data_IF_732111440459
#
_entry.id   IF_732111440459
#
_cell.length_a   1.000
_cell.length_b   1.000
_cell.length_c   1.000
_cell.angle_alpha   90.00
_cell.angle_beta   90.00
_cell.angle_gamma   90.00
#
_symmetry.space_group_name_H-M   'P 1'
#
loop_
_entity.id
_entity.type
_entity.pdbx_description
1 polymer ?
#
# COMPACT_ATOMS: atom_id res chain seq x y z
N UNK A 1 8.43 -20.26 1.97
CA UNK A 1 9.31 -18.72 2.48
C UNK A 1 8.99 -17.74 0.99
N UNK A 2 8.45 -16.80 0.98
CA UNK A 2 8.28 -15.80 0.04
C UNK A 2 10.10 -15.04 -0.08
N UNK A 3 10.04 -14.35 -1.01
CA UNK A 3 11.63 -14.09 -1.28
C UNK A 3 11.19 -12.71 -1.52
N UNK A 4 11.63 -11.58 -0.91
CA UNK A 4 11.89 -9.80 -1.23
C UNK A 4 12.65 -9.32 -2.60
N UNK A 5 11.73 -8.94 -3.72
CA UNK A 5 12.52 -8.50 -4.37
C UNK A 5 12.45 -7.28 -5.01
N UNK A 6 13.17 -6.58 -5.68
CA UNK A 6 13.66 -5.07 -6.10
C UNK A 6 12.43 -4.91 -7.56
N UNK A 7 11.02 -4.06 -7.19
CA UNK A 7 10.44 -3.50 -7.95
C UNK A 7 11.25 -2.05 -8.55
N UNK A 8 11.10 -2.58 -10.13
CA UNK A 8 11.53 -1.66 -10.96
C UNK A 8 11.15 -0.10 -10.74
N UNK A 9 12.24 0.65 -10.37
CA UNK A 9 11.97 2.53 -10.08
C UNK A 9 11.70 2.81 -11.90
N UNK A 10 10.68 3.91 -12.41
CA UNK A 10 10.64 4.39 -12.98
C UNK A 10 10.87 5.69 -13.01
N UNK A 11 11.28 6.48 -13.51
CA UNK A 11 11.57 8.43 -13.82
C UNK A 11 10.92 9.17 -15.23
N UNK A 12 10.05 9.25 -15.00
CA UNK A 12 9.90 9.88 -16.12
C UNK A 12 8.16 11.25 -15.74
N UNK A 13 8.58 11.97 -17.15
CA UNK A 13 7.82 13.06 -17.16
C UNK A 13 7.40 13.85 -15.75
N UNK A 14 8.52 13.84 -14.52
CA UNK A 14 8.56 14.55 -13.90
C UNK A 14 8.30 14.00 -12.29
N UNK A 15 8.12 12.85 -12.69
CA UNK A 15 7.75 11.88 -11.08
C UNK A 15 7.94 10.53 -11.06
N UNK A 16 8.60 9.33 -10.16
CA UNK A 16 9.66 8.52 -10.02
C UNK A 16 8.38 7.76 -8.90
N UNK A 17 7.89 6.31 -9.61
CA UNK A 17 7.48 5.63 -9.14
C UNK A 17 7.99 4.18 -9.85
N UNK A 18 7.67 3.09 -8.57
CA UNK A 18 7.94 1.89 -8.39
C UNK A 18 6.49 0.69 -9.71
N UNK A 19 6.97 -0.15 -9.74
CA UNK A 19 5.67 -1.06 -10.56
C UNK A 19 6.17 -2.57 -9.94
N UNK A 20 4.97 -3.22 -9.36
CA UNK A 20 5.59 -4.80 -9.22
C UNK A 20 5.12 -5.35 -10.44
N UNK A 21 6.41 -6.25 -10.80
CA UNK A 21 6.54 -7.79 -11.81
C UNK A 21 5.16 -8.03 -11.74
N UNK A 22 4.48 -8.57 -11.34
CA UNK A 22 3.86 -9.65 -11.30
C UNK A 22 2.11 -9.04 -11.12
N UNK A 23 2.03 -7.63 -11.12
CA UNK A 23 0.62 -7.39 -11.43
C UNK A 23 0.63 -6.80 -12.87
N UNK A 24 -0.65 -7.44 -13.69
CA UNK A 24 -0.69 -7.21 -15.17
C UNK A 24 -1.54 -6.06 -15.06
N UNK A 25 -2.26 -5.65 -14.16
CA UNK A 25 -3.12 -4.17 -14.26
C UNK A 25 -2.43 -3.12 -14.27
N UNK A 26 -2.85 -1.66 -14.50
CA UNK A 26 -2.43 -0.56 -14.61
C UNK A 26 -1.56 -0.18 -13.43
N UNK A 27 -0.36 -0.10 -12.69
CA UNK A 27 -0.52 0.35 -11.61
C UNK A 27 1.12 1.24 -10.82
N UNK A 28 0.58 1.85 -10.11
CA UNK A 28 2.12 2.82 -9.40
C UNK A 28 2.14 2.71 -7.68
N UNK A 29 3.35 2.56 -7.44
CA UNK A 29 3.76 2.87 -6.41
C UNK A 29 4.39 4.03 -5.83
N UNK A 30 4.12 5.18 -5.84
CA UNK A 30 4.63 6.48 -5.92
C UNK A 30 5.99 6.76 -4.91
N UNK A 31 6.65 7.66 -5.07
CA UNK A 31 7.74 8.02 -4.39
C UNK A 31 7.91 9.42 -3.41
N UNK A 32 8.52 10.29 -2.95
CA UNK A 32 8.38 11.54 -2.92
C UNK A 32 9.38 12.38 -4.10
N UNK A 33 9.57 12.05 -5.04
CA UNK A 33 10.49 12.55 -6.19
C UNK A 33 9.59 13.22 -6.87
N UNK A 34 9.75 14.14 -7.57
CA UNK A 34 9.43 15.04 -9.00
C UNK A 34 7.75 15.71 -8.66
N UNK A 35 7.59 16.25 -7.23
CA UNK A 35 6.65 16.76 -7.14
C UNK A 35 7.09 18.46 -7.36
N UNK A 36 5.86 19.47 -6.76
CA UNK A 36 5.69 20.54 -6.60
C UNK A 36 5.76 21.33 -5.53
N UNK A 37 5.36 20.65 -4.70
CA UNK A 37 5.20 20.92 -2.78
C UNK A 37 6.30 20.74 -2.31
N UNK A 38 6.50 22.05 -1.24
CA UNK A 38 7.63 22.77 -0.76
C UNK A 38 7.97 22.23 0.88
N UNK A 39 9.12 22.64 1.47
CA UNK A 39 9.66 22.77 2.49
C UNK A 39 9.32 20.82 3.00
N UNK A 40 8.48 20.97 4.25
CA UNK A 40 8.95 19.25 4.76
C UNK A 40 7.75 18.14 3.89
N UNK A 41 6.94 19.38 2.72
CA UNK A 41 6.38 18.59 2.03
C UNK A 41 6.91 18.23 0.91
N UNK A 42 8.30 18.39 0.28
CA UNK A 42 9.20 18.27 -0.56
C UNK A 42 9.35 17.01 -1.34
N UNK A 43 9.20 16.41 -2.25
CA UNK A 43 8.02 17.37 -3.34
C UNK A 43 7.11 16.53 -3.85
N UNK A 44 6.93 15.23 -3.70
CA UNK A 44 5.51 14.36 -4.58
C UNK A 44 4.56 14.28 -3.30
N UNK A 45 3.73 15.04 -2.67
CA UNK A 45 3.27 15.09 -1.64
C UNK A 45 1.93 14.87 -1.92
N UNK A 46 1.08 13.58 -2.13
CA UNK A 46 -0.40 13.65 -2.51
C UNK A 46 -1.12 13.57 -1.78
N UNK A 47 -1.23 14.35 -0.50
CA UNK A 47 -2.70 14.56 -0.04
C UNK A 47 -2.72 15.77 1.12
N UNK A 48 -3.47 16.41 0.48
CA UNK A 48 -3.94 18.02 1.29
C UNK A 48 -3.93 18.37 3.18
N UNK A 49 -4.08 16.99 3.54
CA UNK A 49 -4.21 16.07 5.05
C UNK A 49 -3.27 16.43 5.59
N UNK A 50 -1.86 16.74 4.95
CA UNK A 50 -0.67 17.17 5.21
C UNK A 50 -0.57 18.32 5.77
N UNK A 51 -1.05 19.46 5.34
CA UNK A 51 -1.20 20.69 4.94
C UNK A 51 -0.71 21.53 4.14
N UNK A 52 -0.58 20.31 2.82
CA UNK A 52 -0.67 21.23 1.71
C UNK A 52 -1.50 21.65 1.19
N UNK A 53 -0.91 22.86 -0.05
CA UNK A 53 -2.04 23.35 -0.84
C UNK A 53 -3.24 22.62 -1.85
N UNK A 54 -4.50 22.52 -2.06
CA UNK A 54 -4.92 21.71 -3.08
C UNK A 54 -4.29 21.77 -4.81
N UNK A 55 -3.96 22.91 -4.90
CA UNK A 55 -3.15 22.92 -6.32
C UNK A 55 -2.17 22.19 -6.25
N UNK A 56 -1.31 22.14 -5.48
CA UNK A 56 0.07 21.43 -5.44
C UNK A 56 -0.22 19.95 -5.48
N UNK A 57 -1.42 19.22 -5.03
CA UNK A 57 -1.73 18.10 -4.48
C UNK A 57 -2.43 17.86 -5.79
N UNK A 58 -3.31 18.27 -6.30
CA UNK A 58 -3.44 18.07 -7.91
C UNK A 58 -2.42 18.15 -9.23
N UNK A 59 -1.64 18.82 -9.25
CA UNK A 59 -0.35 18.68 -9.84
C UNK A 59 0.32 17.80 -9.84
N UNK A 60 0.61 17.52 -8.15
CA UNK A 60 1.87 15.84 -7.96
C UNK A 60 1.03 14.77 -8.86
N UNK A 61 -0.73 14.43 -8.17
CA UNK A 61 -1.12 13.67 -9.16
C UNK A 61 -1.41 13.26 -10.63
N UNK A 62 -1.33 14.22 -11.15
CA UNK A 62 -1.15 15.22 -12.58
C UNK A 62 0.04 14.29 -13.14
N UNK A 63 1.34 14.97 -12.38
CA UNK A 63 2.41 14.42 -12.97
C UNK A 63 2.82 12.98 -12.39
N UNK A 64 2.45 12.39 -11.30
CA UNK A 64 1.94 10.67 -11.02
C UNK A 64 1.64 10.11 -12.70
N UNK A 65 -0.06 10.35 -12.36
CA UNK A 65 -0.64 9.80 -13.49
C UNK A 65 0.33 10.18 -15.11
N UNK A 66 0.56 11.07 -15.53
CA UNK A 66 1.63 11.30 -16.78
C UNK A 66 2.80 10.70 -16.84
N UNK A 67 3.59 9.96 -15.74
CA UNK A 67 4.81 9.56 -15.50
C UNK A 67 4.46 7.79 -15.48
N UNK A 68 2.94 7.42 -14.94
CA UNK A 68 2.82 5.84 -15.09
C UNK A 68 2.00 5.48 -15.91
N UNK A 69 1.12 6.76 -17.14
CA UNK A 69 0.42 6.12 -17.90
C UNK A 69 -0.94 5.95 -17.51
N UNK A 70 -1.18 6.23 -16.48
CA UNK A 70 -2.58 6.36 -15.51
C UNK A 70 -3.33 7.91 -15.52
N UNK A 71 -4.26 7.60 -15.52
CA UNK A 71 -5.67 8.56 -15.83
C UNK A 71 -5.85 8.98 -13.93
N UNK A 72 -5.23 9.80 -13.02
CA UNK A 72 -5.40 10.12 -11.92
C UNK A 72 -6.47 10.95 -11.61
N UNK A 73 -6.93 12.03 -12.53
CA UNK A 73 -7.69 12.97 -12.13
C UNK A 73 -8.79 13.17 -11.50
N UNK A 74 -9.56 11.74 -11.46
CA UNK A 74 -10.05 11.10 -9.99
C UNK A 74 -9.51 9.44 -10.03
N UNK A 75 -9.99 9.66 -8.40
CA UNK A 75 -9.37 8.43 -7.69
C UNK A 75 -10.26 7.63 -6.55
N UNK A 76 -10.73 6.79 -6.70
CA UNK A 76 -11.63 6.19 -5.29
C UNK A 76 -10.74 6.15 -3.65
N UNK A 77 -10.38 6.79 -2.97
CA UNK A 77 -10.05 7.04 -2.01
C UNK A 77 -10.44 7.31 -0.25
N UNK A 78 -9.85 7.02 0.88
CA UNK A 78 -10.64 6.97 1.92
C UNK A 78 -9.74 7.63 2.84
N UNK A 79 -10.41 8.30 4.01
CA UNK A 79 -10.16 8.35 5.32
C UNK A 79 -9.34 7.59 5.76
N UNK A 80 -8.23 7.30 5.76
CA UNK A 80 -7.44 5.62 6.36
C UNK A 80 -7.76 5.75 7.77
N UNK A 81 -7.85 5.01 8.93
CA UNK A 81 -8.30 4.94 10.53
C UNK A 81 -7.30 3.39 10.85
N UNK A 82 -6.66 2.80 10.14
CA UNK A 82 -5.93 1.83 10.54
C UNK A 82 -6.52 0.43 11.09
N UNK A 83 -8.02 0.35 10.52
CA UNK A 83 -8.95 -0.29 10.66
C UNK A 83 -8.77 -1.44 9.42
N UNK A 84 -10.05 -3.12 9.89
CA UNK A 84 -9.61 -3.97 8.70
C UNK A 84 -11.05 -3.43 7.89
N UNK A 85 -11.52 -2.41 7.28
CA UNK A 85 -12.09 -2.61 6.52
C UNK A 85 -12.00 -2.29 5.39
N UNK A 86 -12.67 -2.64 3.94
CA UNK A 86 -12.68 -3.17 2.65
C UNK A 86 -14.12 -2.76 2.53
N UNK A 87 -14.17 -2.03 1.23
CA UNK A 87 -15.02 -1.37 0.36
C UNK A 87 -15.27 -2.03 -0.85
N UNK A 88 -16.27 -2.11 -1.51
CA UNK A 88 -16.19 -2.57 -2.95
C UNK A 88 -16.63 -0.79 -3.57
N UNK A 89 -15.49 -0.40 -4.41
CA UNK A 89 -15.89 0.67 -5.00
C UNK A 89 -16.57 1.43 -6.28
N UNK A 90 -17.23 1.67 -6.62
CA UNK A 90 -17.88 2.12 -8.07
C UNK A 90 -17.56 3.53 -8.89
N UNK A 91 -17.44 3.71 -9.94
CA UNK A 91 -17.07 4.63 -10.99
C UNK A 91 -17.31 6.14 -9.62
N UNK A 92 -19.08 5.87 -9.50
CA UNK A 92 -19.55 7.00 -8.67
C UNK A 92 -18.83 7.70 -8.12
N UNK A 93 -18.04 6.48 -6.99
CA UNK A 93 -16.87 6.65 -5.84
C UNK A 93 -16.25 7.48 -5.78
N UNK A 94 -15.38 7.78 -7.35
CA UNK A 94 -14.17 8.60 -7.77
C UNK A 94 -14.35 10.13 -7.52
N UNK A 95 -13.35 10.60 -7.06
CA UNK A 95 -13.54 12.08 -7.00
C UNK A 95 -12.13 12.59 -7.37
N UNK A 96 -11.64 13.87 -7.42
CA UNK A 96 -10.47 14.55 -7.16
C UNK A 96 -9.94 14.65 -6.33
N UNK A 97 -8.55 13.77 -6.93
CA UNK A 97 -7.50 13.98 -5.53
C UNK A 97 -7.02 14.71 -4.37
N UNK A 98 -7.54 16.08 -4.56
CA UNK A 98 -7.11 17.05 -3.51
C UNK A 98 -8.45 17.72 -2.87
N UNK A 99 -9.45 16.91 -2.88
CA UNK A 99 -10.86 16.77 -1.89
C UNK A 99 -10.33 15.89 -0.53
N UNK A 100 -11.40 16.13 0.12
CA UNK A 100 -11.69 15.78 1.31
C UNK A 100 -11.92 14.75 1.05
N UNK A 101 -11.82 13.19 1.73
CA UNK A 101 -12.36 11.69 1.76
C UNK A 101 -13.78 11.52 1.71
N UNK A 102 -14.48 11.11 0.98
CA UNK A 102 -15.88 11.03 1.02
C UNK A 102 -16.48 9.62 2.20
N UNK A 103 -15.26 8.97 2.29
CA UNK A 103 -15.57 7.43 2.96
C UNK A 103 -14.32 6.98 4.19
N UNK A 104 -14.17 6.62 5.08
CA UNK A 104 -13.26 6.27 6.12
C UNK A 104 -13.36 4.76 6.14
N UNK A 105 -12.13 3.68 5.67
CA UNK A 105 -12.18 2.51 5.30
C UNK A 105 -10.67 2.78 5.31
N UNK A 106 -10.02 1.57 5.38
CA UNK A 106 -8.50 0.87 4.74
C UNK A 106 -7.95 -0.02 3.82
N UNK A 107 -9.75 -0.02 2.72
CA UNK A 107 -9.05 -0.86 1.89
C UNK A 107 -10.16 -0.46 0.71
N UNK A 108 -10.17 -0.79 -0.40
CA UNK A 108 -10.72 -0.96 -1.48
C UNK A 108 -10.26 -2.08 -2.45
N UNK A 109 -12.12 -2.57 -2.78
CA UNK A 109 -12.10 -3.66 -4.32
C UNK A 109 -12.66 -2.90 -5.43
N UNK A 110 -12.79 -3.42 -6.31
CA UNK A 110 -13.56 -3.55 -8.03
C UNK A 110 -13.28 -4.06 -9.25
N UNK A 111 -14.20 -4.21 -9.67
CA UNK A 111 -13.80 -5.32 -10.93
C UNK A 111 -15.09 -4.06 -12.18
N UNK A 112 -15.16 -2.92 -11.85
CA UNK A 112 -14.97 -1.69 -13.04
C UNK A 112 -14.23 -1.33 -13.52
N UNK A 113 -13.66 -1.64 -14.79
CA UNK A 113 -12.76 -0.86 -15.81
C UNK A 113 -12.89 0.92 -15.02
N UNK A 114 -11.30 0.96 -15.67
CA UNK A 114 -11.23 2.82 -15.48
C UNK A 114 -11.60 3.29 -14.47
N UNK A 115 -11.64 2.77 -13.26
CA UNK A 115 -11.81 3.39 -11.75
C UNK A 115 -10.56 2.92 -10.98
N UNK A 116 -9.50 4.25 -10.75
CA UNK A 116 -8.58 4.14 -10.04
C UNK A 116 -8.73 3.98 -8.19
N UNK A 117 -8.17 3.22 -7.92
CA UNK A 117 -8.31 2.77 -6.58
C UNK A 117 -6.77 3.44 -5.90
N UNK A 118 -6.58 3.62 -4.65
CA UNK A 118 -5.90 4.58 -4.17
C UNK A 118 -5.13 4.58 -2.23
N UNK A 119 -4.62 4.02 -2.39
CA UNK A 119 -4.45 3.92 -0.64
C UNK A 119 -2.73 4.66 -0.08
N UNK A 120 -2.75 5.59 0.74
CA UNK A 120 -1.85 6.45 0.88
C UNK A 120 -0.94 5.53 2.25
N UNK A 121 0.33 5.96 1.97
CA UNK A 121 1.06 5.27 2.53
C UNK A 121 2.69 6.19 3.33
N UNK A 122 3.08 6.49 4.33
CA UNK A 122 4.28 6.49 5.16
C UNK A 122 4.49 5.47 5.84
N UNK A 123 5.42 4.70 5.56
CA UNK A 123 6.15 3.54 6.86
C UNK A 123 4.89 2.22 6.46
N UNK A 124 3.49 2.75 6.57
CA UNK A 124 3.04 1.20 6.10
C UNK A 124 2.63 0.95 5.06
N UNK A 125 2.47 -0.55 5.08
CA UNK A 125 2.79 -1.66 3.40
C UNK A 125 1.38 -1.00 2.40
N UNK A 126 1.34 -0.69 2.28
CA UNK A 126 0.42 -0.71 0.73
C UNK A 126 0.35 -2.43 0.20
N UNK A 127 -1.14 -2.98 0.11
CA UNK A 127 -0.93 -4.62 -1.05
C UNK A 127 -1.85 -3.81 -1.71
N UNK A 128 -1.10 -4.16 -3.14
CA UNK A 128 -2.39 -4.45 -4.44
C UNK A 128 -2.62 -5.88 -5.39
N UNK A 129 -3.85 -5.85 -5.17
CA UNK A 129 -3.99 -7.04 -5.16
C UNK A 129 -4.75 -7.05 -6.83
N UNK A 130 -4.67 -8.47 -7.99
CA UNK A 130 -5.24 -8.52 -8.82
C UNK A 130 -5.41 -9.70 -9.62
N UNK A 131 -7.27 -10.30 -9.73
CA UNK A 131 -7.27 -10.87 -10.34
C UNK A 131 -7.66 -11.18 -11.56
N UNK A 132 -6.40 -11.37 -12.48
CA UNK A 132 -6.76 -11.20 -13.88
C UNK A 132 -7.57 -12.14 -14.68
N UNK A 133 -8.02 -13.03 -14.32
CA UNK A 133 -9.13 -14.15 -14.94
C UNK A 133 -10.89 -13.17 -14.86
N UNK A 134 -10.86 -12.98 -13.53
CA UNK A 134 -11.95 -12.21 -12.96
C UNK A 134 -12.14 -10.64 -13.34
N UNK A 135 -10.79 -10.28 -13.21
CA UNK A 135 -11.02 -8.97 -13.73
C UNK A 135 -11.48 -8.19 -12.62
N UNK A 136 -10.64 -7.78 -11.20
CA UNK A 136 -10.77 -7.80 -10.34
C UNK A 136 -9.46 -7.06 -9.28
N UNK A 137 -9.78 -6.02 -9.16
CA UNK A 137 -8.66 -5.34 -8.01
C UNK A 137 -8.68 -4.64 -6.94
N UNK A 138 -8.01 -4.94 -6.14
CA UNK A 138 -7.51 -4.17 -5.15
C UNK A 138 -6.69 -3.58 -4.43
N UNK A 139 -6.89 -2.49 -3.93
CA UNK A 139 -5.84 -1.22 -2.72
C UNK A 139 -6.27 -1.33 -1.37
N UNK A 140 -4.93 -2.06 -0.83
CA UNK A 140 -5.04 -2.47 0.56
C UNK A 140 -4.23 -1.31 1.59
N UNK A 141 -4.25 -0.78 2.07
CA UNK A 141 -4.00 -0.21 3.49
C UNK A 141 -3.13 -0.87 4.42
N UNK A 142 -2.00 -1.71 4.55
CA UNK A 142 -1.83 -2.60 5.82
C UNK A 142 -0.81 -2.05 6.63
N UNK A 143 -1.32 -1.11 7.47
CA UNK A 143 -0.88 -0.48 9.03
C UNK A 143 -0.48 -1.78 10.06
N UNK A 144 0.36 -1.49 10.74
CA UNK A 144 0.05 -3.21 11.22
C UNK A 144 -1.16 -3.74 11.95
N UNK A 145 -1.88 -2.73 12.67
CA UNK A 145 -3.88 -2.64 12.96
C UNK A 145 -4.53 -3.84 12.18
N UNK A 146 -4.27 -2.56 11.07
CA UNK A 146 -5.16 -3.44 9.58
C UNK A 146 -4.55 -4.83 9.65
N UNK A 147 -3.22 -5.06 9.42
CA UNK A 147 -2.58 -6.74 8.97
C UNK A 147 -3.25 -7.20 10.32
N UNK A 148 -3.13 -7.21 11.47
CA UNK A 148 -3.76 -8.01 12.65
C UNK A 148 -4.96 -8.46 12.89
N UNK A 149 -5.70 -7.11 12.12
CA UNK A 149 -7.34 -7.47 11.84
C UNK A 149 -7.98 -7.94 10.74
N UNK A 150 -6.54 -8.78 10.45
CA UNK A 150 -7.22 -9.19 8.61
C UNK A 150 -7.63 -8.67 8.05
N UNK A 151 -7.31 -7.29 7.11
CA UNK A 151 -7.20 -6.61 6.06
C UNK A 151 -7.46 -7.24 5.42
N UNK A 152 -6.12 -8.23 4.84
CA UNK A 152 -6.12 -9.01 3.66
C UNK A 152 -7.27 -9.87 3.41
N UNK A 153 -7.34 -10.34 4.93
CA UNK A 153 -8.77 -11.44 4.64
C UNK A 153 -10.04 -11.13 4.30
N UNK A 154 -10.67 -9.50 4.69
CA UNK A 154 -11.72 -8.96 4.72
C UNK A 154 -11.59 -8.38 3.16
N UNK A 155 -10.12 -8.21 2.35
CA UNK A 155 -9.95 -7.79 0.70
C UNK A 155 -10.49 -8.97 -0.10
N UNK A 156 -9.81 -10.01 0.23
CA UNK A 156 -9.83 -11.34 -0.71
C UNK A 156 -11.56 -11.46 -0.36
N UNK A 157 -12.00 -11.52 0.85
CA UNK A 157 -13.12 -11.99 0.91
C UNK A 157 -14.15 -10.96 -0.41
N UNK A 158 -14.25 -9.61 -0.11
CA UNK A 158 -14.41 -8.63 -1.40
C UNK A 158 -14.31 -9.00 -2.31
N UNK A 159 -13.31 -9.44 -3.20
CA UNK A 159 -12.98 -10.04 -4.55
C UNK A 159 -13.35 -10.96 -4.82
N UNK A 160 -13.58 -11.98 -3.72
CA UNK A 160 -14.35 -13.40 -4.36
C UNK A 160 -15.81 -12.93 -4.24
N UNK A 161 -16.41 -12.28 -3.59
CA UNK A 161 -17.97 -11.65 -3.99
C UNK A 161 -18.20 -10.87 -5.00
N UNK A 162 -17.25 -10.52 -5.61
CA UNK A 162 -17.17 -9.72 -6.94
C UNK A 162 -16.32 -11.01 -7.99
N UNK A 163 -15.93 -11.89 -7.88
CA UNK A 163 -15.95 -13.37 -8.76
C UNK A 163 -14.62 -13.97 -8.72
N UNK A 164 -13.57 -13.20 -7.89
CA UNK A 164 -12.43 -13.30 -7.92
C UNK A 164 -12.16 -14.80 -7.01
N UNK A 165 -11.38 -15.66 -7.51
CA UNK A 165 -10.74 -16.99 -7.13
C UNK A 165 -9.22 -16.35 -6.37
N UNK A 166 -9.48 -16.97 -4.93
CA UNK A 166 -7.56 -16.73 -4.33
C UNK A 166 -6.79 -16.89 -5.12
N UNK A 167 -6.75 -18.50 -5.35
CA UNK A 167 -5.82 -19.50 -6.78
C UNK A 167 -5.07 -18.22 -7.94
N UNK A 168 -6.13 -17.09 -8.64
CA UNK A 168 -5.64 -16.99 -9.93
C UNK A 168 -5.37 -15.54 -8.86
N UNK A 169 -5.48 -14.54 -7.80
CA UNK A 169 -4.87 -13.41 -6.96
C UNK A 169 -3.24 -13.27 -6.99
N UNK A 170 -3.30 -12.01 -7.68
CA UNK A 170 -1.80 -11.82 -8.38
C UNK A 170 -1.50 -10.79 -6.75
N UNK A 171 -0.57 -10.87 -6.20
CA UNK A 171 -0.83 -9.68 -5.41
C UNK A 171 1.06 -9.24 -4.75
N UNK A 172 0.69 -7.76 -4.48
CA UNK A 172 2.23 -6.51 -4.86
C UNK A 172 2.14 -6.36 -3.20
N UNK A 173 2.78 -6.70 -1.54
CA UNK A 173 2.82 -5.92 -0.75
C UNK A 173 4.27 -4.98 -1.50
N UNK A 174 4.16 -3.67 -1.29
CA UNK A 174 4.63 -2.64 -2.21
C UNK A 174 5.90 -2.33 -0.95
N UNK A 175 6.26 -0.75 -1.06
CA UNK A 175 6.96 -0.12 -0.16
C UNK A 175 6.84 0.50 0.95
N UNK A 176 7.32 -0.04 1.90
CA UNK A 176 6.79 0.01 3.29
C UNK A 176 8.23 0.10 4.22
N UNK A 177 8.40 -0.14 6.16
CA UNK A 177 8.63 -0.30 6.87
C UNK A 177 9.39 -1.38 6.36
N UNK A 178 10.07 -1.63 6.54
CA UNK A 178 11.18 -3.04 6.75
C UNK A 178 11.39 -3.49 7.86
N UNK A 179 11.68 -4.69 7.88
CA UNK A 179 12.21 -5.76 9.21
C UNK A 179 13.38 -5.04 9.90
N UNK A 180 14.64 -4.40 9.15
CA UNK A 180 15.60 -4.00 8.90
C UNK A 180 15.32 -3.05 10.66
N UNK A 181 14.15 -2.14 10.06
CA UNK A 181 13.83 -0.90 10.80
C UNK A 181 11.95 -1.01 11.74
N UNK A 182 11.43 -1.49 11.88
CA UNK A 182 9.94 -2.15 11.94
C UNK A 182 10.04 -2.72 13.84
N UNK A 183 10.84 -1.84 14.80
CA UNK A 183 11.00 -1.72 16.08
C UNK A 183 9.58 -1.80 16.58
N UNK A 184 9.17 -2.95 17.37
CA UNK A 184 7.47 -3.25 17.82
C UNK A 184 7.43 -3.79 19.75
N UNK A 185 6.61 -3.29 19.97
CA UNK A 185 6.51 -3.82 21.20
C UNK A 185 5.86 -5.03 21.42
N UNK A 186 6.18 -6.19 22.35
CA UNK A 186 5.27 -7.80 22.68
C UNK A 186 4.12 -7.73 22.22
N UNK A 187 3.27 -6.62 22.19
CA UNK A 187 1.92 -7.02 21.90
C UNK A 187 1.73 -6.65 20.64
N UNK A 188 2.24 -6.15 19.59
CA UNK A 188 2.33 -6.53 18.10
C UNK A 188 2.98 -7.98 17.38
N UNK A 189 3.92 -8.23 18.24
CA UNK A 189 4.22 -9.92 18.10
C UNK A 189 3.29 -10.68 18.20
N UNK A 190 2.66 -10.65 19.58
CA UNK A 190 1.84 -11.69 19.76
C UNK A 190 0.49 -11.70 18.92
N UNK A 191 -0.10 -10.64 18.21
CA UNK A 191 -1.26 -9.71 17.60
C UNK A 191 -0.95 -10.54 16.18
N UNK A 192 0.43 -10.58 15.67
CA UNK A 192 0.66 -11.07 14.47
C UNK A 192 0.83 -12.88 14.38
N UNK A 193 1.06 -13.50 15.61
CA UNK A 193 1.37 -14.80 16.20
C UNK A 193 -0.82 -15.30 16.14
N UNK A 194 -1.41 -14.55 16.52
CA UNK A 194 -2.87 -14.79 16.77
C UNK A 194 -3.34 -14.63 14.96
N UNK A 195 -2.91 -13.64 14.50
CA UNK A 195 -3.49 -13.50 13.06
C UNK A 195 -3.08 -15.12 12.39
N UNK A 196 -1.65 -15.08 12.58
CA UNK A 196 -1.42 -16.13 11.50
C UNK A 196 -1.41 -17.75 12.41
N UNK A 197 -2.34 -17.59 13.44
CA UNK A 197 -2.42 -19.33 14.25
C UNK A 197 -0.97 -20.06 14.48
N UNK A 198 0.29 -19.14 14.16
CA UNK A 198 1.32 -19.62 14.43
C UNK A 198 2.26 -18.91 14.70
N UNK A 199 3.46 -19.44 14.97
CA UNK A 199 4.73 -18.72 15.71
C UNK A 199 5.39 -18.22 14.47
N UNK A 200 6.37 -16.82 14.90
CA UNK A 200 6.72 -15.79 13.56
C UNK A 200 7.38 -16.59 13.35
N UNK A 201 8.39 -17.35 13.94
CA UNK A 201 10.03 -17.28 13.60
C UNK A 201 10.75 -17.01 13.63
N UNK A 202 11.48 -16.88 11.99
CA UNK A 202 12.43 -16.02 11.09
C UNK A 202 11.67 -14.06 10.98
N UNK A 203 10.54 -14.36 10.88
CA UNK A 203 9.53 -13.26 10.71
C UNK A 203 9.95 -11.76 11.94
N UNK A 204 10.01 -12.73 13.23
CA UNK A 204 10.44 -12.12 14.44
C UNK A 204 12.03 -11.78 14.24
N UNK A 205 12.49 -10.74 15.19
CA UNK A 205 13.99 -10.55 15.65
C UNK A 205 14.04 -10.11 17.15
N UNK A 206 14.08 -10.49 18.32
CA UNK A 206 13.58 -9.94 19.68
C UNK A 206 14.91 -9.15 19.93
N UNK A 207 14.95 -8.46 20.51
CA UNK A 207 15.79 -6.86 21.04
C UNK A 207 16.06 -7.31 22.32
N UNK A 208 17.13 -7.15 23.06
CA UNK A 208 17.58 -6.89 24.55
C UNK A 208 16.43 -6.40 25.31
N UNK A 209 15.67 -5.25 24.97
CA UNK A 209 15.15 -4.35 26.00
C UNK A 209 13.89 -4.82 25.89
N UNK A 210 12.97 -5.99 25.45
CA UNK A 210 12.15 -6.21 25.48
C UNK A 210 11.45 -5.86 23.92
N UNK A 211 11.86 -5.57 23.40
CA UNK A 211 11.02 -4.88 21.94
C UNK A 211 11.59 -5.92 20.90
N UNK A 212 10.89 -6.03 19.85
CA UNK A 212 10.97 -6.96 18.55
C UNK A 212 11.70 -6.20 17.36
N UNK A 213 12.34 -6.77 16.09
CA UNK A 213 12.34 -5.60 15.24
C UNK A 213 11.18 -7.47 14.56
N UNK A 214 9.82 -6.70 13.75
CA UNK A 214 9.07 -7.65 13.04
C UNK A 214 9.08 -7.20 11.54
N UNK A 215 8.93 -8.37 10.80
CA UNK A 215 8.97 -8.49 9.37
C UNK A 215 7.54 -8.64 8.88
N UNK A 216 6.90 -7.18 9.24
CA UNK A 216 5.59 -6.95 8.68
C UNK A 216 5.06 -7.58 7.45
N UNK A 217 5.92 -7.36 6.27
CA UNK A 217 6.08 -7.40 4.92
C UNK A 217 5.54 -8.98 5.24
N UNK A 218 6.34 -9.96 5.51
CA UNK A 218 6.26 -11.09 5.43
C UNK A 218 5.20 -11.58 6.53
N UNK A 219 4.55 -11.11 7.40
CA UNK A 219 3.45 -11.42 8.21
C UNK A 219 2.34 -11.39 7.04
N UNK A 220 2.23 -10.26 6.20
CA UNK A 220 1.46 -10.09 4.90
C UNK A 220 1.40 -11.10 4.01
N UNK A 221 2.33 -11.39 3.81
CA UNK A 221 2.73 -12.34 2.79
C UNK A 221 2.28 -13.62 3.26
N UNK A 222 2.92 -14.01 4.29
CA UNK A 222 2.05 -15.34 4.84
C UNK A 222 0.60 -15.33 5.10
N UNK A 223 0.18 -14.39 5.73
CA UNK A 223 -1.41 -14.13 5.66
C UNK A 223 -2.12 -14.49 4.26
N UNK A 224 -1.61 -14.26 3.25
CA UNK A 224 -2.00 -14.27 1.77
C UNK A 224 -1.58 -15.78 1.17
N UNK A 225 -1.01 -16.10 1.92
CA UNK A 225 -0.44 -17.71 1.23
C UNK A 225 -1.71 -18.65 2.00
N UNK A 226 -2.11 -18.07 3.28
CA UNK A 226 -2.74 -19.26 4.12
C UNK A 226 -4.18 -18.68 3.65
N UNK A 227 -4.91 -17.71 3.02
CA UNK A 227 -5.92 -16.79 2.34
C UNK A 227 -6.01 -18.08 0.65
N UNK A 228 -5.12 -18.83 0.37
CA UNK A 228 -5.15 -19.66 -0.54
C UNK A 228 -4.58 -18.65 -2.05
N UNK A 229 -4.03 -17.92 -1.73
CA UNK A 229 -3.00 -16.85 -2.76
C UNK A 229 -1.77 -17.89 -2.80
N UNK A 230 -1.27 -18.58 -4.50
CA UNK A 230 -0.24 -19.08 -4.35
C UNK A 230 1.05 -17.92 -4.31
N UNK A 231 1.93 -18.59 -3.69
CA UNK A 231 3.12 -18.25 -2.97
C UNK A 231 3.81 -17.24 -3.93
N UNK A 232 3.89 -18.44 -5.01
CA UNK A 232 4.59 -17.78 -6.11
C UNK A 232 4.08 -16.33 -6.93
N UNK A 233 2.73 -16.14 -6.67
CA UNK A 233 1.93 -14.59 -7.20
C UNK A 233 1.94 -14.06 -5.90
N UNK A 234 2.97 -14.20 -4.80
CA UNK A 234 2.96 -13.02 -3.41
C UNK A 234 4.34 -12.21 -4.21
N UNK A 235 3.99 -10.85 -4.87
CA UNK A 235 5.64 -10.00 -4.54
C UNK A 235 6.09 -9.56 -3.76
N UNK A 236 6.77 -9.68 -3.08
CA UNK A 236 7.17 -8.22 -1.91
C UNK A 236 8.62 -7.43 -2.20
N UNK A 237 8.05 -6.50 -2.19
CA UNK A 237 9.21 -5.19 -2.54
C UNK A 237 10.17 -5.19 -1.34
N UNK A 238 11.31 -4.98 -1.34
CA UNK A 238 12.77 -5.33 -0.94
C UNK A 238 13.21 -3.47 -0.42
N UNK A 239 12.33 -2.50 -0.73
CA UNK A 239 12.62 -1.20 -0.34
C UNK A 239 12.22 -0.62 1.10
N UNK A 240 12.93 -0.29 2.19
CA UNK A 240 12.16 0.00 3.23
C UNK A 240 12.40 1.55 3.01
N UNK A 241 10.78 1.81 3.36
CA UNK A 241 10.77 3.53 4.00
C UNK A 241 11.59 4.66 4.38
N UNK A 242 11.99 3.60 5.87
CA UNK A 242 12.58 4.30 6.40
C UNK A 242 14.37 4.37 6.34
N UNK A 243 14.91 3.25 5.82
CA UNK A 243 16.24 3.38 5.16
C UNK A 243 16.26 4.21 4.06
N UNK A 244 15.32 4.52 3.19
CA UNK A 244 15.47 5.43 2.03
C UNK A 244 14.67 6.56 1.90
N UNK A 245 14.77 7.89 2.59
CA UNK A 245 14.23 8.88 3.04
C UNK A 245 14.33 9.74 1.89
N UNK A 246 15.42 9.36 1.07
CA UNK A 246 15.87 10.14 -0.04
C UNK A 246 14.59 9.72 -1.57
N UNK A 247 14.28 8.84 -1.07
CA UNK A 247 13.23 8.40 -2.06
C UNK A 247 11.51 8.10 -1.68
N UNK A 248 11.49 8.19 -0.12
CA UNK A 248 10.39 7.56 0.43
C UNK A 248 10.23 8.64 1.35
N UNK A 249 8.36 8.96 1.45
CA UNK A 249 7.97 9.56 2.79
C UNK A 249 8.41 8.35 4.01
N UNK A 250 8.79 9.08 5.25
CA UNK A 250 8.73 8.03 6.20
C UNK A 250 8.41 8.65 7.52
N UNK A 251 7.39 8.15 8.09
CA UNK A 251 6.92 8.58 9.50
C UNK A 251 7.67 8.48 10.25
N UNK A 252 8.49 7.45 10.84
CA UNK A 252 8.96 7.26 11.49
C UNK A 252 10.65 7.89 11.47
N UNK A 253 11.17 7.93 10.23
CA UNK A 253 11.94 8.63 10.21
C UNK A 253 12.41 10.41 10.27
N UNK A 254 10.90 10.75 10.33
CA UNK A 254 10.83 12.25 10.22
C UNK A 254 9.71 12.60 11.38
N UNK A 255 9.36 11.89 12.82
CA UNK A 255 8.63 12.21 13.54
C UNK A 255 7.60 12.49 12.82
N UNK A 256 6.67 12.10 11.96
CA UNK A 256 5.31 12.46 11.19
C UNK A 256 5.49 13.96 10.49
N UNK A 257 6.91 14.74 10.36
CA UNK A 257 6.70 15.57 9.83
C UNK A 257 7.25 15.32 8.50
N UNK A 258 6.19 15.14 7.32
CA UNK A 258 6.16 14.02 6.20
C UNK A 258 5.30 14.27 5.39
N UNK A 259 5.44 14.50 4.42
CA UNK A 259 3.67 14.05 2.73
C UNK A 259 3.90 12.73 3.20
N UNK A 260 3.02 12.39 2.34
CA UNK A 260 2.54 10.65 1.70
C UNK A 260 2.84 10.49 0.40
N UNK A 261 2.97 9.32 0.17
CA UNK A 261 3.03 8.70 -1.29
C UNK A 261 1.63 7.84 -1.05
N UNK A 262 1.36 7.32 -2.87
CA UNK A 262 0.35 6.61 -2.77
C UNK A 262 1.04 5.49 -3.83
N UNK A 263 -0.07 4.10 -3.08
CA UNK A 263 -0.11 2.92 -4.28
C UNK A 263 -1.63 3.35 -4.91
N UNK A 264 -1.62 3.11 -6.33
CA UNK A 264 -2.67 2.78 -7.20
C UNK A 264 -3.00 2.40 -8.29
N UNK A 265 -3.79 1.88 -8.18
CA UNK A 265 -4.14 0.36 -9.40
C UNK A 265 -5.40 0.88 -9.80
N UNK A 266 -5.63 0.54 -11.73
CA UNK A 266 -6.82 0.07 -11.95
C UNK A 266 -6.22 -1.02 -12.88
N UNK A 267 -8.30 -1.58 -13.91
CA UNK A 267 -7.85 -2.00 -14.74
C UNK A 267 -8.10 -1.75 -16.05
#
# INVERSE_FOLDING_TARGET
MYAEITFPLHAQRGAAYLTAPNIPARHAFSTRLGGVSTGVLESLNLSVRRGDTPENVRENWRRLGAAAGLDLTCAVYAKQVHSADVRIAHAADAQPPEMEPRFTCDGFVTNEPDVPLAVFMADCLPALLHDPVAGVIGAVHCGWRGSVADILGAAVTQMCALGAHPADIRAAIGPGIGACCFEVGPEVVAAAEALLHEPLGALVRPRADGKALLDLKGVNARRLAQLGVPAEQIAVSDACTMCRPDVFWSHRATDGRRGVQAAVITL
#
